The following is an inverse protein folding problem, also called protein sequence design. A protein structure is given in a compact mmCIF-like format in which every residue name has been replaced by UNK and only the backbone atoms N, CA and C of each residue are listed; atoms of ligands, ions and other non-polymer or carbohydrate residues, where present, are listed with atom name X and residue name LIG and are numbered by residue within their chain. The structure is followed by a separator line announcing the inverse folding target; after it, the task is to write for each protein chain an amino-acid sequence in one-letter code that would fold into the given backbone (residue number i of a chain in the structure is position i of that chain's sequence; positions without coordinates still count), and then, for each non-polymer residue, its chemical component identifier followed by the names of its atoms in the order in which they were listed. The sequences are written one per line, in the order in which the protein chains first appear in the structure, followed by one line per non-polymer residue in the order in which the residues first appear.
data_IF_933461143093
#
_entry.id   IF_933461143093
#
_cell.length_a   1.000
_cell.length_b   1.000
_cell.length_c   1.000
_cell.angle_alpha   90.00
_cell.angle_beta   90.00
_cell.angle_gamma   90.00
#
_symmetry.space_group_name_H-M   'P 1'
#
loop_
_entity.id
_entity.type
_entity.pdbx_description
1 polymer ?
#
# COMPACT_ATOMS: atom_id res chain seq x y z
N UNK A 1 25.64 13.04 -7.94
CA UNK A 1 25.63 12.64 -8.94
C UNK A 1 23.74 12.49 -8.77
N UNK A 2 23.30 13.13 -9.57
CA UNK A 2 21.79 13.49 -9.21
C UNK A 2 21.12 11.47 -8.70
N UNK A 3 20.58 11.52 -7.79
CA UNK A 3 20.01 10.50 -7.39
C UNK A 3 19.12 10.01 -8.71
N UNK A 4 18.90 8.99 -9.86
CA UNK A 4 18.18 8.48 -10.69
C UNK A 4 17.16 7.78 -9.89
N UNK A 5 16.31 8.29 -9.15
CA UNK A 5 15.36 7.09 -8.80
C UNK A 5 14.84 6.18 -10.22
N UNK A 6 15.41 5.33 -10.33
CA UNK A 6 14.32 4.31 -11.27
C UNK A 6 13.32 4.33 -11.72
N UNK A 7 12.43 4.59 -12.85
CA UNK A 7 11.48 4.94 -13.40
C UNK A 7 11.04 3.90 -14.36
N UNK A 8 10.33 3.37 -13.78
CA UNK A 8 9.91 1.90 -14.51
C UNK A 8 8.85 2.28 -15.60
N UNK A 9 8.31 3.73 -15.75
CA UNK A 9 7.00 3.70 -16.73
C UNK A 9 7.79 5.01 -17.50
N UNK A 10 9.39 4.83 -17.68
CA UNK A 10 9.79 6.18 -18.21
C UNK A 10 9.93 5.91 -20.01
N UNK A 11 9.85 4.60 -20.67
CA UNK A 11 8.84 4.53 -21.86
C UNK A 11 7.99 4.43 -22.04
N UNK A 12 7.12 4.97 -21.68
CA UNK A 12 5.49 5.11 -21.41
C UNK A 12 5.24 6.18 -21.47
N UNK A 13 6.16 7.61 -20.79
CA UNK A 13 5.96 8.83 -20.96
C UNK A 13 6.09 9.72 -21.88
N UNK A 14 5.62 10.35 -22.17
CA UNK A 14 5.23 11.45 -23.41
C UNK A 14 4.46 12.64 -23.39
N UNK A 15 4.01 13.53 -24.36
CA UNK A 15 3.61 14.47 -24.03
C UNK A 15 2.15 14.05 -23.68
N UNK A 16 1.57 15.15 -22.63
CA UNK A 16 0.29 15.05 -21.82
C UNK A 16 0.21 13.74 -20.61
N UNK A 17 1.57 13.26 -20.46
CA UNK A 17 1.26 12.03 -19.47
C UNK A 17 1.21 12.95 -18.24
N UNK A 18 0.39 12.65 -17.18
CA UNK A 18 0.13 12.94 -16.07
C UNK A 18 1.32 13.56 -15.26
N UNK A 19 1.11 14.41 -14.34
CA UNK A 19 2.37 15.50 -13.18
C UNK A 19 2.60 13.83 -12.31
N UNK A 20 1.94 13.38 -11.85
CA UNK A 20 2.22 12.37 -10.90
C UNK A 20 1.36 11.25 -11.80
N UNK A 21 2.03 10.29 -11.10
CA UNK A 21 1.29 8.63 -11.47
C UNK A 21 0.39 8.25 -10.36
N UNK A 22 0.93 8.62 -9.29
CA UNK A 22 -0.14 8.26 -7.81
C UNK A 22 -0.60 9.41 -7.65
N UNK A 23 -2.41 10.23 -7.69
CA UNK A 23 -2.34 11.04 -6.56
C UNK A 23 -3.25 10.40 -5.39
N UNK A 24 -2.67 10.56 -3.76
CA UNK A 24 -2.92 10.04 -2.20
C UNK A 24 -4.20 11.10 -1.80
N UNK A 25 -4.97 10.28 -1.11
CA UNK A 25 -5.60 11.52 0.45
C UNK A 25 -5.67 10.40 1.27
N UNK A 26 -5.49 11.08 2.39
CA UNK A 26 -6.17 10.35 3.58
C UNK A 26 -5.17 10.83 4.78
N UNK A 27 -5.35 9.85 6.27
CA UNK A 27 -4.72 10.11 7.38
C UNK A 27 -3.39 10.05 7.43
N UNK A 28 -2.54 10.58 7.86
CA UNK A 28 -1.26 10.23 7.93
C UNK A 28 -1.17 10.06 9.73
N UNK A 29 -0.56 8.90 9.89
CA UNK A 29 -0.40 8.39 11.48
C UNK A 29 1.09 8.67 11.56
N UNK A 30 1.18 9.28 12.66
CA UNK A 30 2.47 8.25 13.80
C UNK A 30 2.47 7.15 14.10
N UNK A 31 3.07 6.02 13.40
CA UNK A 31 3.02 4.86 14.04
C UNK A 31 4.41 4.28 14.65
N UNK A 32 4.30 3.87 16.00
CA UNK A 32 5.01 3.26 16.88
C UNK A 32 5.11 1.63 17.21
N UNK A 33 6.01 1.11 16.50
CA UNK A 33 6.11 -0.60 16.67
C UNK A 33 6.97 -1.14 17.36
N UNK A 34 6.55 -1.52 18.88
CA UNK A 34 7.03 -2.53 19.52
C UNK A 34 7.15 -3.74 18.91
N UNK A 35 8.41 -4.57 19.03
CA UNK A 35 8.48 -5.88 18.26
C UNK A 35 9.41 -6.72 19.27
N UNK A 36 9.59 -7.94 18.99
CA UNK A 36 10.05 -8.83 19.93
C UNK A 36 9.76 -8.99 21.61
N UNK A 37 8.05 -8.71 22.05
CA UNK A 37 7.60 -9.30 22.75
C UNK A 37 7.49 -10.49 23.16
N UNK A 38 8.00 -11.23 24.08
CA UNK A 38 7.43 -12.52 24.45
C UNK A 38 6.28 -12.45 25.11
N UNK A 39 5.47 -12.36 25.84
CA UNK A 39 4.31 -11.75 26.00
C UNK A 39 3.62 -10.85 25.24
N UNK A 40 1.88 -11.26 25.94
CA UNK A 40 1.17 -10.00 25.95
C UNK A 40 1.16 -9.21 26.82
N UNK A 41 1.04 -8.33 26.44
CA UNK A 41 0.68 -7.05 28.12
C UNK A 41 -0.68 -7.31 28.61
N UNK A 42 -0.17 -7.33 29.58
CA UNK A 42 -1.77 -7.65 30.88
C UNK A 42 -2.15 -6.52 31.68
N UNK A 43 -3.17 -6.04 32.39
CA UNK A 43 -3.39 -4.93 33.63
C UNK A 43 -2.76 -5.01 34.53
N UNK A 44 -1.94 -4.15 34.80
CA UNK A 44 -0.84 -4.19 36.04
C UNK A 44 0.66 -4.53 35.84
N UNK A 45 1.00 -5.15 34.72
CA UNK A 45 2.09 -5.82 34.04
C UNK A 45 3.02 -5.13 33.28
N UNK A 46 4.35 -4.77 33.38
CA UNK A 46 5.20 -3.77 32.55
C UNK A 46 5.92 -5.47 31.67
N UNK A 47 6.02 -4.95 30.28
CA UNK A 47 6.33 -6.14 29.48
C UNK A 47 7.40 -4.91 28.15
N UNK A 48 8.62 -5.68 28.49
CA UNK A 48 9.88 -5.04 27.99
C UNK A 48 9.83 -5.58 26.27
N UNK A 49 10.08 -4.43 25.54
CA UNK A 49 10.25 -5.22 23.73
C UNK A 49 11.80 -5.04 23.55
N UNK A 50 12.12 -6.14 22.62
CA UNK A 50 13.46 -6.49 22.06
C UNK A 50 13.83 -4.93 21.44
N UNK A 51 12.81 -4.93 20.76
CA UNK A 51 12.67 -3.33 19.36
C UNK A 51 11.44 -2.55 19.57
N UNK A 52 11.82 -1.34 19.25
CA UNK A 52 10.58 0.26 18.40
C UNK A 52 11.21 0.20 17.37
N UNK A 53 10.34 0.96 16.93
CA UNK A 53 10.59 1.60 15.65
C UNK A 53 9.44 2.76 15.45
N UNK A 54 9.78 3.96 14.80
CA UNK A 54 9.11 4.62 14.24
C UNK A 54 8.63 5.39 13.06
N UNK A 55 7.67 5.54 12.43
CA UNK A 55 7.37 5.35 10.89
C UNK A 55 5.70 6.41 10.50
N UNK A 56 5.86 7.26 9.90
CA UNK A 56 4.37 7.14 9.38
C UNK A 56 3.76 6.16 8.47
N UNK A 57 2.56 6.56 9.10
CA UNK A 57 1.59 5.11 9.16
C UNK A 57 0.25 5.78 8.25
N UNK A 58 -0.56 4.63 8.03
CA UNK A 58 -2.20 4.71 7.53
C UNK A 58 -1.73 5.05 5.94
N UNK A 59 -2.14 6.43 5.17
CA UNK A 59 -1.88 6.33 4.01
C UNK A 59 -0.97 6.44 3.50
N UNK A 60 0.42 6.97 4.19
CA UNK A 60 1.65 7.39 4.01
C UNK A 60 2.45 5.83 3.88
N UNK A 61 1.69 4.69 3.81
CA UNK A 61 2.03 3.18 3.77
C UNK A 61 2.32 3.07 2.41
N UNK A 62 1.17 3.29 1.30
CA UNK A 62 0.67 3.53 0.23
C UNK A 62 1.80 4.32 -0.04
N UNK A 63 1.71 5.74 -0.02
CA UNK A 63 2.64 6.58 -1.18
C UNK A 63 3.53 6.31 -0.75
N UNK A 64 4.64 5.85 0.27
CA UNK A 64 6.03 5.42 0.56
C UNK A 64 6.16 4.55 -0.40
N UNK A 65 5.45 3.09 -0.44
CA UNK A 65 5.50 1.72 -1.51
C UNK A 65 5.53 2.41 -3.05
N UNK A 66 4.58 3.39 -3.63
CA UNK A 66 4.27 3.88 -4.70
C UNK A 66 5.50 4.39 -4.76
N UNK A 67 6.51 5.28 -4.19
CA UNK A 67 7.53 6.35 -4.18
C UNK A 67 8.26 5.23 -4.52
N UNK A 68 8.59 4.14 -3.58
CA UNK A 68 9.99 3.32 -3.66
C UNK A 68 9.81 2.28 -4.95
N UNK A 69 8.70 2.02 -5.60
CA UNK A 69 8.15 1.37 -6.88
C UNK A 69 8.44 2.43 -8.03
N UNK A 70 9.01 3.63 -7.79
CA UNK A 70 9.48 4.39 -9.10
C UNK A 70 7.97 5.39 -9.64
N UNK A 71 6.91 5.65 -9.16
CA UNK A 71 6.03 5.93 -8.97
C UNK A 71 6.07 7.79 -8.78
N UNK A 72 5.35 8.85 -9.44
CA UNK A 72 5.49 9.81 -9.18
C UNK A 72 4.25 10.34 -8.30
N UNK A 73 4.83 10.37 -7.21
CA UNK A 73 3.68 10.04 -6.54
C UNK A 73 3.46 11.54 -5.03
N UNK A 74 2.31 12.01 -5.38
CA UNK A 74 1.58 13.02 -4.28
C UNK A 74 0.48 12.84 -3.03
N UNK A 75 0.82 13.31 -2.29
CA UNK A 75 -0.52 13.07 -0.91
C UNK A 75 -0.95 14.16 -0.37
N UNK A 76 -1.97 14.35 -0.83
CA UNK A 76 -3.06 15.51 0.24
C UNK A 76 -3.01 15.05 1.68
N UNK A 77 -2.56 15.43 2.49
CA UNK A 77 -3.17 15.11 4.00
C UNK A 77 -3.02 16.40 5.00
N UNK A 78 -3.85 16.26 6.01
CA UNK A 78 -3.54 17.12 7.16
C UNK A 78 -2.69 16.70 8.27
N UNK A 79 -1.85 17.91 8.62
CA UNK A 79 -0.36 17.84 9.56
C UNK A 79 -0.83 18.25 10.38
N UNK A 80 -0.27 18.02 11.76
CA UNK A 80 -0.07 19.29 12.95
C UNK A 80 1.00 20.17 12.51
N UNK A 81 0.43 20.82 13.92
CA UNK A 81 1.70 21.89 14.08
C UNK A 81 2.89 21.37 15.21
N UNK A 82 2.91 19.83 15.33
CA UNK A 82 3.47 19.36 16.21
C UNK A 82 4.77 18.45 16.17
N UNK A 83 5.62 17.97 16.75
CA UNK A 83 7.07 16.98 16.18
C UNK A 83 6.25 15.76 15.54
N UNK A 84 5.68 15.31 15.58
CA UNK A 84 5.15 14.05 14.81
C UNK A 84 4.63 14.64 13.71
N UNK A 85 3.86 15.57 13.41
CA UNK A 85 4.04 15.90 11.79
C UNK A 85 5.30 16.61 11.13
N UNK A 86 5.83 17.48 12.34
CA UNK A 86 7.12 17.34 11.29
C UNK A 86 8.15 16.06 11.08
N UNK A 87 8.39 15.39 11.73
CA UNK A 87 8.84 13.50 11.34
C UNK A 87 8.21 12.94 10.41
N UNK A 88 7.02 12.92 10.40
CA UNK A 88 6.13 12.29 9.04
C UNK A 88 6.26 12.97 7.80
N UNK A 89 6.12 14.69 7.96
CA UNK A 89 6.45 15.55 7.18
C UNK A 89 7.97 15.29 6.44
N UNK A 90 9.06 15.74 7.18
CA UNK A 90 10.63 15.55 6.51
C UNK A 90 10.53 13.90 5.81
N UNK A 91 9.90 12.68 6.82
CA UNK A 91 10.42 11.38 6.08
C UNK A 91 9.43 11.64 5.05
N UNK A 92 8.24 12.02 4.67
CA UNK A 92 7.86 11.59 3.52
C UNK A 92 7.94 12.27 1.99
N UNK A 93 8.44 13.34 2.60
CA UNK A 93 9.10 14.88 1.60
C UNK A 93 10.59 14.90 1.16
N UNK A 94 11.33 14.27 2.24
CA UNK A 94 12.82 14.50 1.90
C UNK A 94 13.73 13.22 1.69
N UNK A 95 13.08 12.02 2.69
CA UNK A 95 13.81 10.49 2.23
C UNK A 95 12.86 9.82 1.37
N UNK A 96 11.76 9.85 0.93
CA UNK A 96 10.79 9.08 0.60
C UNK A 96 10.31 10.28 -1.01
N UNK A 97 10.65 11.24 -0.59
CA UNK A 97 10.47 12.08 -2.08
C UNK A 97 8.70 12.46 -2.40
N UNK A 98 7.98 11.70 -1.77
CA UNK A 98 6.61 12.13 -1.96
C UNK A 98 6.48 13.31 -1.88
N UNK A 99 5.39 14.17 -2.92
CA UNK A 99 5.19 15.70 -3.09
C UNK A 99 3.67 15.38 -2.15
N UNK A 100 4.35 16.63 -1.33
CA UNK A 100 3.36 16.79 -0.10
C UNK A 100 2.67 18.53 -0.62
N UNK A 101 3.05 19.00 -1.92
CA UNK A 101 2.18 20.19 -2.25
C UNK A 101 0.83 20.21 -1.81
N UNK A 102 -0.46 19.37 -2.01
CA UNK A 102 -1.50 19.36 -1.56
C UNK A 102 -1.74 18.88 -0.31
N UNK A 103 -0.99 18.62 0.33
CA UNK A 103 -0.91 18.64 2.25
C UNK A 103 -1.07 20.00 2.59
N UNK A 104 -1.60 19.68 3.91
CA UNK A 104 -1.49 21.33 4.97
C UNK A 104 -1.33 21.30 6.14
N UNK A 105 -0.97 22.09 6.62
CA UNK A 105 -0.59 22.15 8.15
C UNK A 105 -1.68 23.38 8.49
N UNK A 106 -1.74 22.56 9.85
CA UNK A 106 -3.06 23.29 10.91
C UNK A 106 -2.62 23.20 12.37
N UNK A 107 -2.75 24.82 12.74
CA UNK A 107 -2.56 24.72 14.34
C UNK A 107 -3.37 24.64 14.97
N UNK A 108 -2.88 24.00 16.30
CA UNK A 108 -3.71 23.39 16.98
C UNK A 108 -4.43 22.01 16.94
N UNK A 109 -3.78 21.70 16.05
CA UNK A 109 -4.63 19.91 15.29
C UNK A 109 -3.45 18.93 15.83
N UNK A 110 -3.86 17.86 16.99
CA UNK A 110 -2.86 17.15 17.32
C UNK A 110 -2.45 15.75 16.20
N UNK A 111 -1.36 15.54 15.52
CA UNK A 111 -1.29 14.41 14.86
C UNK A 111 -1.85 13.32 15.62
N UNK A 112 -2.47 12.39 14.49
CA UNK A 112 -2.95 11.14 14.61
C UNK A 112 -1.81 9.85 14.99
N UNK A 113 -1.94 8.93 15.89
CA UNK A 113 -0.93 8.21 16.63
C UNK A 113 -1.66 6.77 16.20
N UNK A 114 -0.93 5.80 15.87
CA UNK A 114 -0.93 4.48 16.25
C UNK A 114 0.26 3.94 17.37
N UNK A 115 -0.37 2.86 18.10
CA UNK A 115 0.74 1.93 18.61
C UNK A 115 0.25 0.85 17.90
N UNK A 116 1.13 -0.03 17.71
CA UNK A 116 1.47 -1.49 17.07
C UNK A 116 2.31 -2.03 17.74
N UNK A 117 1.67 -3.17 18.59
CA UNK A 117 2.39 -4.06 19.57
C UNK A 117 2.15 -5.78 18.71
N UNK A 118 3.29 -6.28 18.35
CA UNK A 118 3.63 -7.56 17.26
C UNK A 118 3.98 -8.37 18.71
N UNK A 119 2.83 -9.84 18.73
CA UNK A 119 3.31 -10.70 19.67
C UNK A 119 2.73 -11.78 18.82
N UNK A 120 2.88 -13.44 19.11
CA UNK A 120 2.26 -14.50 18.99
C UNK A 120 1.84 -14.91 17.38
N UNK A 121 2.72 -14.07 16.60
CA UNK A 121 2.65 -13.67 14.83
C UNK A 121 1.44 -12.94 14.43
N UNK A 122 1.17 -12.42 15.18
CA UNK A 122 -0.48 -10.97 14.94
C UNK A 122 0.10 -10.02 15.59
N UNK A 123 -0.74 -8.84 15.59
CA UNK A 123 -0.53 -7.50 16.11
C UNK A 123 -2.06 -7.10 16.47
N UNK A 124 -1.36 -6.25 17.61
CA UNK A 124 -2.56 -5.57 18.78
C UNK A 124 -1.96 -4.09 18.22
N UNK A 125 -3.28 -2.76 17.54
CA UNK A 125 -3.01 -1.50 17.44
C UNK A 125 -3.67 -0.91 18.42
N UNK A 126 -3.54 0.25 18.86
CA UNK A 126 -4.20 1.39 19.71
C UNK A 126 -4.00 2.48 18.91
N UNK A 127 -5.02 3.46 18.30
CA UNK A 127 -4.95 4.39 18.00
C UNK A 127 -5.97 5.31 18.35
N UNK A 128 -4.83 6.76 18.53
CA UNK A 128 -5.66 8.01 19.09
C UNK A 128 -5.41 9.20 17.83
N UNK A 129 -6.75 9.55 17.59
CA UNK A 129 -6.25 10.52 16.38
C UNK A 129 -7.68 11.35 15.87
N UNK A 130 -7.66 12.38 15.41
CA UNK A 130 -9.10 12.92 14.97
C UNK A 130 -9.54 13.54 13.81
N UNK A 131 -10.52 13.38 13.28
CA UNK A 131 -11.09 14.03 11.37
C UNK A 131 -9.67 15.32 11.38
N UNK A 132 -9.67 14.93 10.11
CA UNK A 132 -9.26 16.31 9.30
C UNK A 132 -10.05 17.52 9.69
N UNK A 133 -9.41 18.54 10.04
CA UNK A 133 -9.70 19.60 9.98
C UNK A 133 -10.66 20.04 8.60
N UNK A 134 -10.14 19.83 7.55
CA UNK A 134 -11.39 19.86 6.16
C UNK A 134 -11.31 18.83 6.09
N UNK A 135 -12.68 18.34 4.99
CA UNK A 135 -13.08 17.55 4.45
C UNK A 135 -12.25 17.26 3.05
N UNK A 136 -12.07 15.92 2.36
CA UNK A 136 -11.08 15.67 1.55
C UNK A 136 -11.07 16.94 0.05
N UNK A 137 -12.70 16.68 -0.01
CA UNK A 137 -12.55 17.34 -1.99
C UNK A 137 -12.16 19.29 -0.92
N UNK A 138 -12.46 19.71 0.05
CA UNK A 138 -12.18 20.71 0.07
C UNK A 138 -10.57 21.25 0.74
N UNK A 139 -9.81 20.18 0.63
CA UNK A 139 -8.67 20.18 1.31
C UNK A 139 -7.69 20.18 0.19
N UNK A 140 -8.14 19.18 -0.81
CA UNK A 140 -7.36 19.08 -1.77
C UNK A 140 -7.87 20.17 -2.70
N UNK A 141 -9.26 20.57 -3.02
CA UNK A 141 -9.78 20.90 -4.06
C UNK A 141 -9.78 20.71 -5.76
N UNK A 142 -8.62 21.58 -6.68
CA UNK A 142 -8.60 20.35 -7.63
C UNK A 142 -6.93 19.87 -7.80
N UNK A 143 -7.85 18.21 -7.74
CA UNK A 143 -6.36 17.65 -7.94
C UNK A 143 -5.44 17.75 -8.76
N UNK A 144 -4.45 17.65 -8.73
CA UNK A 144 -3.19 17.55 -9.85
C UNK A 144 -3.62 16.60 -10.97
N UNK A 145 -2.80 16.51 -12.19
CA UNK A 145 -3.52 15.35 -13.06
C UNK A 145 -2.93 14.09 -12.55
N UNK A 146 -3.17 13.25 -12.73
CA UNK A 146 -2.80 11.92 -12.44
C UNK A 146 -3.03 10.58 -12.62
N UNK A 147 -2.43 9.87 -13.24
CA UNK A 147 -2.75 8.10 -13.19
C UNK A 147 -3.94 7.34 -13.15
N UNK A 148 -3.26 7.82 -11.72
CA UNK A 148 -4.34 6.98 -10.89
C UNK A 148 -4.99 7.95 -9.34
N UNK A 149 -6.26 7.35 -9.25
CA UNK A 149 -5.98 7.88 -7.09
C UNK A 149 -6.58 6.07 -6.75
N UNK A 150 -5.84 6.48 -5.34
CA UNK A 150 -6.73 5.07 -4.34
C UNK A 150 -7.46 5.72 -3.27
N UNK A 151 -8.55 5.54 -3.05
CA UNK A 151 -9.32 5.92 -2.08
C UNK A 151 -10.43 4.68 -1.39
N UNK A 152 -10.43 5.29 0.24
CA UNK A 152 -10.70 4.08 1.09
C UNK A 152 -12.54 4.75 1.22
N UNK A 153 -13.42 3.92 0.56
CA UNK A 153 -15.03 3.59 0.39
C UNK A 153 -15.13 4.10 1.86
N UNK A 154 -16.13 4.86 2.20
CA UNK A 154 -16.80 5.13 3.45
C UNK A 154 -18.27 5.91 3.05
N UNK A 155 -18.23 6.55 4.06
CA UNK A 155 -19.51 7.12 4.39
C UNK A 155 -19.74 8.82 4.75
N UNK A 156 -18.10 9.06 4.92
CA UNK A 156 -17.49 10.59 4.65
C UNK A 156 -17.35 10.88 3.09
N UNK A 157 -18.10 11.87 2.77
CA UNK A 157 -17.60 12.05 1.09
C UNK A 157 -18.22 10.68 -0.19
N UNK A 158 -19.01 10.23 0.04
CA UNK A 158 -19.38 9.13 -0.85
C UNK A 158 -19.16 9.27 -1.93
N UNK A 159 -18.85 8.41 -2.92
CA UNK A 159 -18.75 8.87 -3.97
C UNK A 159 -19.80 8.75 -4.91
N UNK A 160 -20.34 9.36 -6.14
CA UNK A 160 -21.57 9.06 -7.24
C UNK A 160 -22.64 10.24 -6.09
N UNK A 161 -22.05 10.81 -5.46
CA UNK A 161 -23.14 11.70 -4.79
C UNK A 161 -23.47 13.32 -6.05
N UNK A 162 -24.64 13.13 -6.75
CA UNK A 162 -25.23 13.90 -7.30
C UNK A 162 -25.10 15.68 -7.26
N UNK A 163 -25.28 15.81 -5.70
CA UNK A 163 -25.24 16.99 -5.59
C UNK A 163 -23.75 17.88 -5.40
N UNK A 164 -22.94 17.17 -5.43
CA UNK A 164 -21.52 17.49 -5.06
C UNK A 164 -20.40 16.83 -6.03
N UNK A 165 -19.71 17.69 -6.43
CA UNK A 165 -18.41 17.03 -7.33
C UNK A 165 -17.48 16.73 -6.04
N UNK A 166 -16.86 15.79 -5.93
CA UNK A 166 -15.46 15.50 -5.09
C UNK A 166 -14.42 15.73 -5.79
N UNK A 167 -13.36 15.50 -5.11
CA UNK A 167 -12.10 15.31 -5.62
C UNK A 167 -11.67 14.66 -6.89
N UNK A 168 -12.45 12.94 -6.53
CA UNK A 168 -12.33 12.00 -7.11
C UNK A 168 -12.86 12.06 -8.45
N UNK A 169 -14.03 12.79 -8.20
CA UNK A 169 -14.99 13.03 -9.80
C UNK A 169 -14.03 13.77 -10.73
N UNK A 170 -13.51 14.49 -10.30
CA UNK A 170 -12.36 15.66 -10.78
C UNK A 170 -10.84 14.78 -11.91
N UNK A 171 -10.56 13.72 -10.54
CA UNK A 171 -9.43 13.19 -11.09
C UNK A 171 -9.89 12.31 -11.80
N UNK A 172 -11.33 11.34 -11.59
CA UNK A 172 -11.14 10.81 -12.71
C UNK A 172 -11.90 11.52 -14.25
N UNK A 173 -12.31 13.21 -14.45
CA UNK A 173 -12.87 13.36 -15.31
C UNK A 173 -10.87 14.11 -16.15
N UNK A 174 -10.24 14.13 -15.41
CA UNK A 174 -8.79 14.60 -16.16
C UNK A 174 -8.00 13.26 -16.06
N UNK A 175 -8.73 12.18 -15.95
CA UNK A 175 -8.58 10.69 -16.57
C UNK A 175 -7.75 9.53 -15.70
N UNK A 176 -7.48 9.78 -14.91
CA UNK A 176 -7.24 9.04 -13.40
C UNK A 176 -8.06 7.85 -13.45
N UNK A 177 -7.47 7.22 -13.08
CA UNK A 177 -8.12 5.30 -12.83
C UNK A 177 -8.28 5.69 -11.51
N UNK A 178 -9.58 5.28 -10.75
CA UNK A 178 -10.00 5.06 -9.31
C UNK A 178 -9.84 3.71 -8.74
N UNK A 179 -9.15 3.40 -8.20
CA UNK A 179 -8.50 2.35 -7.47
C UNK A 179 -9.34 2.35 -5.60
N UNK A 180 -10.51 2.22 -5.85
CA UNK A 180 -11.03 1.70 -4.12
C UNK A 180 -10.51 0.08 -3.40
N UNK A 181 -10.06 0.65 -2.16
CA UNK A 181 -10.21 0.11 -0.88
C UNK A 181 -11.28 0.07 -0.08
N UNK A 182 -11.36 -0.75 1.15
CA UNK A 182 -12.06 -0.68 2.18
C UNK A 182 -11.82 -1.04 3.40
N UNK A 183 -11.92 0.00 5.13
CA UNK A 183 -11.00 -0.71 6.02
C UNK A 183 -12.21 -1.88 6.22
N UNK A 184 -11.55 -2.28 7.22
CA UNK A 184 -12.64 -2.82 8.37
C UNK A 184 -13.54 -2.26 9.22
N UNK A 185 -14.80 -2.66 9.31
CA UNK A 185 -16.01 -2.05 9.77
C UNK A 185 -16.18 -2.37 11.38
N UNK A 186 -16.03 -1.92 11.97
CA UNK A 186 -15.84 -2.52 13.69
C UNK A 186 -17.33 -2.31 14.11
N UNK A 187 -18.24 -1.86 13.28
CA UNK A 187 -19.84 -1.91 13.56
C UNK A 187 -19.99 -3.85 12.93
N UNK A 188 -19.12 -4.43 12.22
CA UNK A 188 -19.69 -5.49 11.55
C UNK A 188 -21.09 -5.17 10.70
N UNK A 189 -21.28 -4.26 10.36
CA UNK A 189 -22.86 -4.47 9.06
C UNK A 189 -22.06 -4.59 7.89
N UNK A 190 -21.24 -4.20 7.21
CA UNK A 190 -20.60 -4.51 6.37
C UNK A 190 -21.49 -4.09 4.89
N UNK A 191 -22.08 -2.68 5.51
CA UNK A 191 -23.19 -2.28 4.47
C UNK A 191 -23.15 -2.52 2.59
N UNK A 192 -24.22 -3.14 1.98
CA UNK A 192 -23.78 -3.15 0.84
C UNK A 192 -23.83 -2.34 -0.05
N UNK A 193 -24.14 -0.39 0.75
CA UNK A 193 -24.15 0.50 0.23
C UNK A 193 -23.10 0.97 -0.24
N UNK A 194 -21.68 0.62 0.75
CA UNK A 194 -20.35 0.92 0.60
C UNK A 194 -19.96 0.08 -1.09
N UNK A 195 -20.18 -0.79 -1.61
CA UNK A 195 -20.41 -1.36 -2.71
C UNK A 195 -21.00 -0.65 -3.51
N UNK A 196 -21.92 0.10 -3.28
CA UNK A 196 -22.50 1.02 -4.70
C UNK A 196 -21.83 2.30 -5.20
N UNK A 197 -20.86 2.16 -4.68
CA UNK A 197 -19.88 3.35 -4.78
C UNK A 197 -19.08 2.35 -5.89
N UNK A 198 -18.59 1.51 -6.36
CA UNK A 198 -17.59 0.80 -7.48
C UNK A 198 -18.40 1.15 -8.43
N UNK A 199 -19.54 2.08 -8.75
CA UNK A 199 -19.96 2.25 -10.17
C UNK A 199 -19.09 3.40 -10.37
N UNK A 200 -18.63 3.85 -9.65
CA UNK A 200 -17.84 4.75 -10.09
C UNK A 200 -15.64 5.11 -9.89
N UNK A 201 -15.57 3.58 -10.09
CA UNK A 201 -14.20 2.91 -9.38
C UNK A 201 -14.10 2.49 -10.86
N UNK A 202 -12.28 1.94 -11.28
CA UNK A 202 -12.39 1.38 -12.08
C UNK A 202 -11.92 0.08 -11.30
N UNK A 203 -11.20 0.17 -10.18
CA UNK A 203 -10.40 -1.33 -9.66
C UNK A 203 -11.39 -1.17 -7.97
N UNK A 204 -11.38 -2.71 -7.57
CA UNK A 204 -11.57 -2.67 -5.82
C UNK A 204 -10.48 -3.77 -5.40
N UNK A 205 -10.23 -3.59 -4.74
CA UNK A 205 -8.60 -4.47 -3.76
C UNK A 205 -8.98 -4.65 -2.45
N UNK A 206 -10.42 -5.32 -2.28
CA UNK A 206 -10.45 -5.51 -0.58
C UNK A 206 -9.63 -6.98 -0.01
N UNK A 207 -9.52 -7.05 0.71
CA UNK A 207 -9.25 -8.36 1.31
C UNK A 207 -10.33 -9.36 1.63
N UNK A 208 -9.94 -11.09 1.25
CA UNK A 208 -10.52 -11.96 1.58
C UNK A 208 -11.71 -12.12 2.58
N UNK A 209 -11.71 -11.26 3.56
CA UNK A 209 -12.48 -11.27 5.03
C UNK A 209 -13.76 -9.84 4.80
N UNK A 210 -13.27 -8.73 4.15
CA UNK A 210 -14.14 -7.51 3.65
C UNK A 210 -14.62 -8.20 2.58
N UNK A 211 -13.96 -8.84 1.31
CA UNK A 211 -15.01 -9.08 0.10
C UNK A 211 -16.30 -10.39 0.50
N UNK A 212 -15.68 -11.19 1.04
CA UNK A 212 -16.55 -12.34 2.25
C UNK A 212 -17.90 -11.39 2.85
N UNK A 213 -17.55 -10.60 3.92
CA UNK A 213 -18.14 -9.96 4.51
C UNK A 213 -19.06 -8.95 3.73
N UNK A 214 -18.85 -8.10 2.76
CA UNK A 214 -19.58 -7.26 1.46
C UNK A 214 -20.17 -8.02 0.99
N UNK A 215 -19.95 -8.93 0.34
CA UNK A 215 -20.16 -9.80 -0.92
C UNK A 215 -21.71 -11.05 -0.27
N UNK A 216 -21.32 -11.22 1.23
CA UNK A 216 -22.38 -12.16 1.88
C UNK A 216 -22.27 -13.56 1.48
N UNK A 217 -20.94 -13.76 1.21
CA UNK A 217 -20.29 -15.31 0.28
C UNK A 217 -19.45 -15.73 0.90
N UNK A 218 -19.54 -16.80 0.62
CA UNK A 218 -18.49 -18.34 1.87
C UNK A 218 -17.28 -18.61 1.30
N UNK A 219 -17.08 -18.15 0.21
CA UNK A 219 -15.24 -18.09 0.02
C UNK A 219 -14.78 -16.66 -1.07
N UNK A 220 -13.38 -16.91 -0.29
CA UNK A 220 -12.83 -15.54 -1.50
C UNK A 220 -12.99 -15.78 -3.29
N UNK A 221 -13.36 -16.81 -4.01
CA UNK A 221 -13.18 -16.63 -5.33
C UNK A 221 -15.03 -16.55 -5.73
N UNK A 222 -15.95 -16.64 -4.58
CA UNK A 222 -17.43 -16.11 -5.44
C UNK A 222 -17.63 -14.59 -4.69
N UNK A 223 -16.99 -14.18 -3.45
CA UNK A 223 -16.59 -13.05 -3.52
C UNK A 223 -16.09 -12.06 -4.32
N UNK A 224 -15.25 -13.12 -5.28
CA UNK A 224 -14.31 -11.96 -6.29
C UNK A 224 -15.89 -11.72 -7.86
N UNK A 225 -16.52 -13.32 -8.17
CA UNK A 225 -17.16 -13.35 -8.73
C UNK A 225 -18.04 -12.13 -8.41
N UNK A 226 -19.07 -12.30 -7.12
CA UNK A 226 -20.18 -11.18 -7.05
C UNK A 226 -19.34 -9.38 -7.25
N UNK A 227 -18.05 -9.50 -7.01
CA UNK A 227 -17.06 -7.94 -7.24
C UNK A 227 -17.15 -8.05 -9.19
N UNK A 228 -16.74 -8.73 -9.17
CA UNK A 228 -16.85 -8.37 -11.07
C UNK A 228 -17.62 -8.27 -11.82
N UNK A 229 -19.07 -8.71 -11.41
CA UNK A 229 -20.22 -7.62 -11.12
C UNK A 229 -20.68 -6.48 -11.53
N UNK A 230 -19.46 -5.55 -10.46
CA UNK A 230 -19.57 -4.20 -9.51
C UNK A 230 -18.27 -3.36 -10.34
N UNK A 231 -17.54 -3.52 -10.47
CA UNK A 231 -16.32 -3.43 -11.10
C UNK A 231 -15.17 -3.62 -11.94
N UNK A 232 -15.06 -2.95 -12.81
CA UNK A 232 -14.49 -3.37 -13.95
C UNK A 232 -12.66 -4.25 -13.41
N UNK A 233 -12.16 -3.99 -12.78
CA UNK A 233 -10.95 -4.76 -11.83
C UNK A 233 -11.48 -4.93 -10.35
N UNK A 234 -11.68 -6.53 -10.05
CA UNK A 234 -12.22 -6.93 -8.88
C UNK A 234 -10.31 -7.23 -8.84
N UNK A 235 -10.33 -7.43 -7.32
CA UNK A 235 -9.05 -8.22 -6.93
C UNK A 235 -9.45 -8.83 -5.51
N UNK A 236 -9.24 -9.70 -4.82
CA UNK A 236 -9.20 -10.46 -3.53
C UNK A 236 -7.81 -10.82 -3.29
N UNK A 237 -7.34 -9.86 -1.78
CA UNK A 237 -6.14 -10.39 -1.65
C UNK A 237 -6.16 -11.47 -0.36
N UNK A 238 -5.71 -12.62 0.00
CA UNK A 238 -6.10 -13.64 0.51
C UNK A 238 -4.76 -14.33 1.24
N UNK A 239 -4.00 -12.83 2.32
CA UNK A 239 -2.61 -12.99 2.93
C UNK A 239 -2.08 -13.97 2.15
N UNK A 240 -1.43 -15.34 3.04
CA UNK A 240 -1.05 -16.72 2.86
C UNK A 240 -1.20 -17.41 1.28
N UNK A 241 -2.25 -17.46 1.47
CA UNK A 241 -3.07 -17.79 0.07
C UNK A 241 -2.35 -17.08 -1.70
N UNK A 242 -2.17 -16.07 -1.44
CA UNK A 242 -1.96 -14.94 -2.31
C UNK A 242 -2.86 -14.30 -2.63
N UNK A 243 -3.15 -13.80 -4.04
CA UNK A 243 -4.40 -12.93 -4.91
C UNK A 243 -4.93 -13.41 -6.09
N UNK A 244 -5.99 -13.06 -6.26
CA UNK A 244 -6.63 -13.73 -7.65
C UNK A 244 -7.37 -12.40 -8.03
N UNK A 245 -7.57 -12.09 -9.40
CA UNK A 245 -8.61 -11.05 -10.06
C UNK A 245 -8.74 -11.57 -11.26
N UNK A 246 -10.08 -10.59 -10.95
CA UNK A 246 -10.65 -10.76 -12.66
C UNK A 246 -10.46 -9.25 -13.25
N UNK A 247 -10.10 -8.70 -14.58
CA UNK A 247 -10.03 -7.88 -15.62
C UNK A 247 -11.44 -8.28 -16.28
N UNK A 248 -12.49 -7.18 -16.27
CA UNK A 248 -13.87 -7.07 -17.15
C UNK A 248 -13.57 -6.62 -18.71
N UNK A 249 -12.15 -5.61 -18.70
CA UNK A 249 -11.94 -4.88 -19.52
C UNK A 249 -11.54 -5.79 -20.74
N UNK A 250 -10.40 -6.50 -20.22
CA UNK A 250 -9.52 -7.62 -21.09
C UNK A 250 -10.12 -8.64 -21.12
N UNK A 251 -11.01 -9.32 -19.97
CA UNK A 251 -11.58 -10.95 -19.68
C UNK A 251 -10.73 -11.88 -19.05
N UNK A 252 -9.72 -11.59 -18.54
CA UNK A 252 -8.73 -12.11 -18.03
C UNK A 252 -8.76 -12.51 -16.44
N UNK A 253 -8.98 -13.64 -16.18
CA UNK A 253 -9.14 -14.05 -14.81
C UNK A 253 -7.57 -14.74 -14.11
N UNK A 254 -7.26 -14.27 -13.49
CA UNK A 254 -6.29 -15.13 -12.70
C UNK A 254 -5.93 -15.04 -11.27
N UNK A 255 -4.79 -16.19 -10.61
CA UNK A 255 -4.51 -16.29 -9.35
C UNK A 255 -3.21 -16.73 -9.08
N UNK A 256 -2.28 -15.98 -8.19
CA UNK A 256 -0.95 -15.96 -7.73
C UNK A 256 -0.97 -16.35 -6.63
N UNK A 257 -0.27 -17.28 -5.87
CA UNK A 257 -0.20 -17.71 -4.46
C UNK A 257 0.80 -16.94 -4.12
N UNK A 258 0.91 -16.81 -2.88
CA UNK A 258 1.82 -16.05 -2.09
C UNK A 258 3.10 -16.93 -1.90
N UNK A 259 3.98 -15.79 -1.69
CA UNK A 259 5.35 -16.59 -1.72
C UNK A 259 5.71 -16.95 -0.10
N UNK A 260 6.18 -18.09 -0.11
CA UNK A 260 6.73 -18.77 1.42
C UNK A 260 7.94 -18.11 2.15
N UNK A 261 7.38 -17.45 2.63
CA UNK A 261 8.35 -16.28 3.39
C UNK A 261 7.97 -16.38 4.86
N UNK A 262 8.90 -16.25 6.27
CA UNK A 262 8.50 -15.84 7.52
C UNK A 262 7.79 -14.18 7.22
N UNK A 263 6.81 -14.36 7.70
CA UNK A 263 5.83 -13.07 8.10
C UNK A 263 6.37 -12.43 9.23
N UNK A 264 6.73 -11.34 9.37
CA UNK A 264 7.48 -10.75 10.37
C UNK A 264 6.32 -9.99 11.14
N UNK A 265 5.99 -8.99 9.86
CA UNK A 265 5.25 -7.81 10.30
C UNK A 265 4.00 -7.89 9.34
N UNK A 266 2.69 -7.79 9.16
CA UNK A 266 1.68 -7.87 8.36
C UNK A 266 1.47 -6.59 7.91
N UNK A 267 1.95 -5.83 8.90
CA UNK A 267 1.48 -4.45 9.05
C UNK A 267 1.58 -3.38 7.58
N UNK A 268 0.83 -2.58 6.80
CA UNK A 268 0.75 -2.31 5.39
C UNK A 268 1.24 -3.02 4.09
N UNK A 269 0.50 -4.29 4.29
CA UNK A 269 1.38 -5.48 3.38
C UNK A 269 -0.03 -5.19 2.19
N UNK A 270 -1.12 -4.49 2.62
CA UNK A 270 -2.11 -4.45 1.63
C UNK A 270 -1.80 -2.98 0.96
N UNK A 271 -1.44 -1.85 1.38
CA UNK A 271 -1.11 -0.83 1.40
C UNK A 271 0.40 -1.28 -0.17
N UNK A 272 1.24 -2.22 0.50
CA UNK A 272 2.52 -2.53 -0.73
C UNK A 272 2.03 -3.05 -1.77
N UNK A 273 0.27 -3.80 -2.19
CA UNK A 273 0.10 -4.48 -2.78
C UNK A 273 -0.37 -3.38 -4.03
N UNK A 274 -1.46 -2.84 -2.64
CA UNK A 274 -1.96 -1.96 -3.48
C UNK A 274 -1.18 -0.54 -4.83
N UNK A 275 0.14 -0.13 -4.38
CA UNK A 275 1.02 0.43 -4.76
C UNK A 275 1.69 -0.76 -6.12
N UNK A 276 1.83 -1.71 -5.85
CA UNK A 276 2.68 -2.72 -7.17
C UNK A 276 1.48 -3.20 -8.02
N UNK A 277 0.11 -2.87 -7.66
CA UNK A 277 -1.12 -3.13 -8.53
C UNK A 277 -1.33 -2.33 -9.38
N UNK A 278 -1.20 -0.91 -8.75
CA UNK A 278 -1.60 0.39 -9.64
C UNK A 278 -0.24 0.31 -10.49
N UNK A 279 1.05 -0.13 -10.17
CA UNK A 279 2.18 0.48 -11.12
C UNK A 279 1.99 -0.88 -12.21
N UNK A 280 1.96 -2.27 -12.12
CA UNK A 280 1.50 -2.95 -12.97
C UNK A 280 0.34 -2.61 -14.49
N UNK A 281 -0.43 -1.66 -13.50
CA UNK A 281 -1.34 -1.43 -14.37
C UNK A 281 -1.18 -0.29 -15.12
N UNK A 282 -0.53 0.77 -14.54
CA UNK A 282 -0.11 1.72 -15.68
C UNK A 282 0.37 1.33 -16.58
N UNK A 283 1.67 0.47 -16.39
CA UNK A 283 2.44 -0.28 -17.04
C UNK A 283 1.68 -0.89 -18.31
N UNK A 284 0.78 -0.65 -18.18
CA UNK A 284 -0.26 -2.27 -19.20
C UNK A 284 0.27 -3.80 -19.02
N UNK A 285 0.80 -4.02 -17.63
CA UNK A 285 1.38 -5.66 -17.64
C UNK A 285 -0.17 -6.92 -18.17
N UNK A 286 0.02 -7.81 -18.35
CA UNK A 286 -1.05 -8.86 -18.26
C UNK A 286 -1.25 -9.04 -16.55
N UNK A 287 -2.79 -9.41 -16.35
CA UNK A 287 -3.34 -9.36 -15.27
C UNK A 287 -2.73 -10.13 -14.36
N UNK A 288 -2.09 -11.61 -14.39
CA UNK A 288 -1.35 -12.78 -14.01
C UNK A 288 0.31 -12.07 -13.02
N UNK A 289 0.85 -10.94 -13.95
CA UNK A 289 2.00 -10.08 -13.82
C UNK A 289 1.93 -9.10 -12.82
N UNK A 290 0.53 -8.02 -13.47
CA UNK A 290 0.44 -7.13 -12.37
C UNK A 290 -0.07 -8.19 -10.84
N UNK A 291 -1.18 -8.92 -10.84
CA UNK A 291 -0.21 -9.79 -9.16
C UNK A 291 0.52 -10.35 -9.14
N UNK A 292 0.99 -10.77 -9.43
CA UNK A 292 2.41 -11.45 -9.37
C UNK A 292 3.64 -10.42 -8.54
N UNK A 293 3.64 -9.36 -9.28
CA UNK A 293 4.20 -8.26 -8.87
C UNK A 293 4.06 -7.49 -7.75
N UNK A 294 2.57 -7.46 -7.69
CA UNK A 294 2.39 -6.98 -6.44
C UNK A 294 2.17 -7.94 -4.77
N UNK A 295 2.01 -9.04 -5.38
CA UNK A 295 2.01 -10.28 -3.96
C UNK A 295 3.63 -10.42 -3.63
N UNK A 296 4.78 -10.22 -4.49
CA UNK A 296 5.90 -10.34 -4.65
C UNK A 296 6.38 -9.16 -3.76
N UNK A 297 5.93 -7.82 -4.26
CA UNK A 297 5.92 -6.49 -2.78
C UNK A 297 5.61 -6.89 -1.82
N UNK A 298 4.00 -7.31 -1.27
CA UNK A 298 4.23 -7.43 -0.02
C UNK A 298 4.63 -8.47 0.37
N UNK A 299 5.00 -9.53 -0.21
CA UNK A 299 5.75 -10.64 0.39
C UNK A 299 7.34 -10.18 0.94
N UNK A 300 7.65 -9.21 0.29
CA UNK A 300 9.33 -9.05 0.37
C UNK A 300 9.00 -7.85 1.66
N UNK A 301 7.77 -7.27 1.60
CA UNK A 301 7.39 -6.24 2.87
C UNK A 301 7.36 -6.91 4.09
N UNK A 302 5.97 -7.61 4.32
CA UNK A 302 6.06 -9.17 5.51
C UNK A 302 6.89 -9.55 6.30
N UNK A 303 8.19 -9.56 5.40
CA UNK A 303 9.71 -10.24 6.02
C UNK A 303 10.33 -9.39 7.13
N UNK A 304 10.04 -7.79 6.75
CA UNK A 304 10.50 -6.79 7.88
C UNK A 304 9.71 -5.82 8.89
N UNK A 305 10.44 -5.39 9.64
CA UNK A 305 9.69 -4.56 11.04
C UNK A 305 9.70 -3.33 10.24
N UNK A 306 8.44 -2.55 10.78
CA UNK A 306 8.71 -0.63 10.34
C UNK A 306 7.34 -0.49 9.62
N UNK A 307 6.01 -1.48 9.25
CA UNK A 307 5.28 -0.60 8.65
C UNK A 307 5.43 -0.16 7.22
N UNK A 308 4.96 1.32 6.96
CA UNK A 308 5.39 1.73 5.28
C UNK A 308 7.14 1.64 5.05
N UNK A 309 7.88 2.17 6.06
CA UNK A 309 9.23 1.39 5.89
C UNK A 309 9.65 0.09 5.64
N UNK A 310 8.64 -1.13 5.75
CA UNK A 310 9.15 -2.00 4.94
C UNK A 310 8.93 -2.01 3.58
N UNK A 311 8.53 -1.05 2.99
CA UNK A 311 8.15 -1.75 1.52
C UNK A 311 9.28 -1.53 1.02
N UNK A 312 9.22 -3.12 -0.09
CA UNK A 312 10.33 -3.16 -0.79
C UNK A 312 10.38 -1.66 -2.04
N UNK A 313 12.06 -1.27 -2.51
CA UNK A 313 12.63 -0.74 -3.58
C UNK A 313 13.15 -1.41 -4.80
N UNK A 314 12.96 -0.76 -5.75
CA UNK A 314 13.78 -1.74 -6.82
C UNK A 314 15.16 -2.46 -6.54
N UNK A 315 15.69 -1.99 -6.08
CA UNK A 315 17.36 -2.81 -5.54
C UNK A 315 16.83 -3.61 -4.82
N UNK A 316 15.75 -3.81 -3.85
CA UNK A 316 15.35 -5.43 -3.02
C UNK A 316 14.37 -6.16 -4.50
N UNK A 317 14.09 -5.78 -5.57
CA UNK A 317 13.29 -6.65 -6.31
C UNK A 317 14.48 -7.29 -7.00
N UNK A 318 15.33 -6.35 -7.47
CA UNK A 318 16.89 -6.64 -8.63
C UNK A 318 16.72 -7.86 -7.95
N UNK A 319 17.42 -7.71 -6.41
CA UNK A 319 18.33 -8.75 -5.69
C UNK A 319 17.94 -10.23 -5.44
N UNK A 320 16.26 -10.05 -4.90
CA UNK A 320 15.30 -11.03 -5.24
C UNK A 320 15.21 -12.00 -6.33
N UNK A 321 15.38 -11.50 -7.42
CA UNK A 321 15.06 -11.91 -8.51
C UNK A 321 16.02 -12.59 -9.40
N UNK A 322 17.48 -11.90 -8.88
CA UNK A 322 18.90 -12.04 -9.02
C UNK A 322 19.46 -13.71 -8.70
N UNK A 323 18.55 -13.67 -6.92
CA UNK A 323 19.25 -14.93 -6.40
C UNK A 323 18.16 -15.45 -6.69
N UNK A 324 17.01 -15.33 -7.00
CA UNK A 324 16.01 -16.41 -7.35
C UNK A 324 16.69 -17.10 -8.85
N UNK A 325 16.63 -16.57 -9.91
CA UNK A 325 18.06 -16.83 -11.12
C UNK A 325 18.96 -17.91 -11.08
N UNK A 326 19.46 -17.03 -9.56
CA UNK A 326 21.30 -18.31 -9.74
C UNK A 326 21.31 -18.67 -8.95
N UNK A 327 20.51 -19.51 -8.00
CA UNK A 327 20.09 -20.00 -6.58
C UNK A 327 19.97 -21.69 -7.36
N UNK A 328 21.29 -22.69 -6.66
CA UNK A 328 21.06 -23.76 -7.01
C UNK A 328 20.40 -24.94 -6.78
N UNK A 329 18.93 -24.17 -5.88
CA UNK A 329 17.60 -24.81 -5.51
C UNK A 329 17.26 -25.08 -7.29
N UNK A 330 16.77 -26.36 -6.70
CA UNK A 330 15.84 -27.24 -8.07
C UNK A 330 14.59 -27.83 -7.66
N UNK A 331 14.57 -27.02 -6.89
CA UNK A 331 13.09 -28.10 -6.36
C UNK A 331 11.68 -27.39 -7.03
N UNK A 332 10.84 -28.27 -7.40
CA UNK A 332 9.59 -27.99 -8.06
C UNK A 332 9.04 -26.40 -7.53
N UNK A 333 8.56 -25.87 -6.39
CA UNK A 333 9.04 -24.94 -5.85
C UNK A 333 9.50 -23.33 -6.67
N UNK A 334 10.68 -23.55 -6.53
CA UNK A 334 11.69 -22.79 -6.69
C UNK A 334 11.43 -22.49 -8.57
N UNK A 335 11.60 -23.77 -9.44
CA UNK A 335 11.03 -23.94 -10.83
C UNK A 335 9.51 -23.15 -11.19
N UNK A 336 8.74 -23.26 -10.23
CA UNK A 336 7.62 -22.49 -10.67
C UNK A 336 8.09 -20.92 -9.99
N UNK A 337 8.87 -20.36 -9.44
CA UNK A 337 8.49 -19.17 -8.74
C UNK A 337 9.33 -18.40 -10.09
N UNK A 338 10.62 -19.26 -10.57
CA UNK A 338 10.86 -18.77 -11.63
C UNK A 338 10.23 -18.33 -13.14
N UNK A 339 9.47 -19.39 -13.30
CA UNK A 339 8.58 -19.34 -14.90
C UNK A 339 7.42 -18.18 -14.08
N UNK A 340 7.24 -17.93 -13.21
CA UNK A 340 5.63 -17.18 -12.38
C UNK A 340 6.45 -15.35 -12.96
N UNK A 341 7.73 -15.67 -12.81
CA UNK A 341 7.98 -13.87 -12.19
C UNK A 341 9.42 -13.90 -13.80
N UNK A 342 9.16 -14.63 -14.49
CA UNK A 342 9.96 -14.69 -15.90
C UNK A 342 10.07 -13.17 -16.57
N UNK A 343 8.69 -12.34 -16.22
CA UNK A 343 8.21 -11.19 -16.91
C UNK A 343 9.10 -10.06 -16.09
N UNK A 344 9.87 -10.46 -15.03
CA UNK A 344 11.04 -9.71 -14.29
C UNK A 344 12.59 -9.53 -15.40
N UNK A 345 12.57 -10.46 -16.19
CA UNK A 345 13.26 -10.26 -17.27
C UNK A 345 13.73 -9.11 -17.97
N UNK A 346 12.27 -8.31 -18.29
CA UNK A 346 11.99 -6.94 -19.13
C UNK A 346 12.65 -5.73 -18.50
N UNK A 347 12.51 -6.02 -17.18
CA UNK A 347 12.52 -5.20 -16.07
C UNK A 347 13.51 -4.67 -15.07
N UNK A 348 13.99 -5.89 -14.48
CA UNK A 348 15.39 -5.67 -13.69
C UNK A 348 16.62 -5.27 -14.44
N UNK A 349 16.74 -5.78 -15.62
CA UNK A 349 18.35 -5.69 -16.30
C UNK A 349 18.44 -4.01 -16.27
N UNK A 350 17.22 -3.33 -16.50
CA UNK A 350 17.53 -1.37 -16.24
C UNK A 350 17.31 -1.18 -15.19
N UNK A 351 17.73 -1.77 -14.34
CA UNK A 351 17.16 -1.34 -12.97
C UNK A 351 18.47 -0.78 -12.21
N UNK A 352 18.97 0.48 -12.10
CA UNK A 352 20.63 1.16 -11.42
C UNK A 352 20.91 0.05 -10.32
N UNK A 353 22.23 -0.24 -10.22
CA UNK A 353 22.97 -0.75 -8.74
C UNK A 353 22.18 -0.05 -8.06
N UNK A 354 22.46 1.51 -7.92
CA UNK A 354 22.07 2.11 -6.78
C UNK A 354 20.44 2.30 -6.75
N UNK A 355 19.34 1.73 -7.33
CA UNK A 355 18.12 2.01 -6.99
C UNK A 355 17.73 1.92 -5.35
N UNK A 356 16.85 2.44 -5.32
CA UNK A 356 16.18 2.94 -3.91
C UNK A 356 16.18 1.23 -3.29
N UNK A 357 16.78 1.57 -2.10
CA UNK A 357 16.15 0.03 -1.22
C UNK A 357 15.58 0.46 -0.16
N UNK A 358 15.03 -0.49 0.23
CA UNK A 358 14.07 -0.02 1.81
C UNK A 358 15.57 0.27 2.80
N UNK A 359 14.89 1.65 3.07
CA UNK A 359 15.29 1.92 4.63
C UNK A 359 15.43 1.03 5.35
N UNK A 360 16.57 0.25 6.34
CA UNK A 360 16.53 -0.32 7.11
C UNK A 360 15.83 0.42 8.32
N UNK A 361 14.93 -0.06 8.70
CA UNK A 361 14.10 0.77 10.14
C UNK A 361 15.21 0.67 11.36
N UNK A 362 15.21 2.34 11.86
CA UNK A 362 15.99 2.68 12.59
C UNK A 362 15.10 1.64 13.80
N UNK A 363 15.17 0.67 14.04
CA UNK A 363 15.09 -0.47 14.91
C UNK A 363 16.23 -0.41 15.71
N UNK A 364 16.14 0.24 16.92
CA UNK A 364 17.66 0.21 17.26
C UNK A 364 17.68 -1.04 18.51
N UNK A 365 17.21 -2.26 17.66
CA UNK A 365 17.70 -3.83 18.35
C UNK A 365 19.10 -3.91 18.49
N UNK A 366 20.13 -3.18 18.36
CA UNK A 366 21.45 -3.33 18.54
C UNK A 366 22.22 -1.81 19.40
N UNK A 367 20.93 -0.63 19.60
CA UNK A 367 21.53 0.04 20.46
C UNK A 367 21.70 -0.29 21.75
N UNK A 368 21.49 -1.38 22.48
CA UNK A 368 20.99 -2.02 23.08
C UNK A 368 21.86 -3.37 24.00
N UNK A 369 22.13 -4.32 22.65
CA UNK A 369 22.90 -5.03 22.55
C UNK A 369 24.26 -4.89 23.22
N UNK A 370 24.57 -5.07 24.76
CA UNK A 370 25.89 -5.08 25.27
C UNK A 370 26.22 -6.21 24.57
N UNK A 371 27.91 -5.83 23.83
CA UNK A 371 28.91 -6.88 23.34
C UNK A 371 28.88 -7.51 25.04
N UNK A 372 28.41 -8.76 24.77
CA UNK A 372 29.06 -10.00 25.55
C UNK A 372 29.86 -11.30 24.93
#
# INVERSE_FOLDING_TARGET
MPDTTYDPLAGLRGPGTPDFDVFLWGTVFLDIIFTGLADRPTGGTEVWADGMGSSPGGTANLAIAASRLGLRTSLAAAFGDDNYADFCWRTLSEQEHVDLSRSRRFDNWHSPVTMSVAYDGDRSMVTHGHPSPLPATELIGQPPRTGAVIVDLGDIEPLGDPSRSTWVDLARKDGGLVFADVGWDPTGTWSPQVLAQLDHCDAFLPNAGEAMAYTRTGSPQDALYALADRVPLAIVTDGAAGAMGIDAKTGEEARVPALRVPALDPTGAGDVFGAGLVLGTLAGWALADRLAFATLCSALAVQQFGGSLAAPGWGDIADWWQDLRTSGDQSSYTRSLRRRYEFLDEIVPSVPVGAVRRAVATIARNADVTNN
#
